data_IF_488026145156
#
_entry.id   IF_488026145156
#
_cell.length_a   1.000
_cell.length_b   1.000
_cell.length_c   1.000
_cell.angle_alpha   90.00
_cell.angle_beta   90.00
_cell.angle_gamma   90.00
#
_symmetry.space_group_name_H-M   'P 1'
#
loop_
_entity.id
_entity.type
_entity.pdbx_description
1 polymer ?
#
# COMPACT_ATOMS: atom_id res chain seq x y z
N UNK A 1 19.90 -11.85 -54.54
CA UNK A 1 19.39 -13.22 -53.80
C UNK A 1 18.78 -12.86 -52.42
N UNK A 2 17.72 -13.37 -52.36
CA UNK A 2 16.59 -13.05 -51.52
C UNK A 2 16.94 -14.09 -50.12
N UNK A 3 16.95 -13.79 -49.18
CA UNK A 3 16.39 -14.82 -48.01
C UNK A 3 15.87 -14.23 -46.95
N UNK A 4 14.55 -13.94 -46.38
CA UNK A 4 14.16 -13.06 -45.45
C UNK A 4 13.54 -14.61 -44.40
N UNK A 5 13.82 -14.04 -43.39
CA UNK A 5 13.78 -15.11 -41.97
C UNK A 5 12.69 -14.09 -40.81
N UNK A 6 11.43 -13.49 -40.84
CA UNK A 6 10.56 -13.11 -40.38
C UNK A 6 10.01 -13.83 -39.64
N UNK A 7 10.52 -13.64 -38.41
CA UNK A 7 9.69 -14.48 -37.20
C UNK A 7 8.21 -14.06 -36.69
N UNK A 8 6.97 -14.55 -36.99
CA UNK A 8 5.88 -13.84 -36.95
C UNK A 8 5.24 -14.66 -35.70
N UNK A 9 4.93 -13.90 -34.63
CA UNK A 9 3.91 -13.77 -33.26
C UNK A 9 2.82 -14.58 -33.99
N UNK A 10 2.56 -16.38 -32.53
CA UNK A 10 1.20 -16.72 -32.72
C UNK A 10 0.36 -16.15 -32.26
N UNK A 11 -0.39 -15.63 -32.77
CA UNK A 11 -2.13 -15.04 -31.99
C UNK A 11 -2.80 -16.62 -31.73
N UNK A 12 -3.23 -17.18 -30.70
CA UNK A 12 -4.41 -17.68 -29.89
C UNK A 12 -5.05 -17.11 -29.68
N UNK A 13 -6.39 -17.53 -31.36
CA UNK A 13 -7.55 -17.47 -30.94
C UNK A 13 -8.61 -18.39 -30.31
N UNK A 14 -8.78 -17.69 -28.92
CA UNK A 14 -9.71 -19.31 -28.64
C UNK A 14 -11.54 -18.73 -29.11
N UNK A 15 -11.84 -19.61 -29.61
CA UNK A 15 -12.96 -19.75 -29.99
C UNK A 15 -13.90 -20.27 -29.40
N UNK A 16 -15.09 -19.63 -28.78
CA UNK A 16 -16.27 -20.02 -28.45
C UNK A 16 -16.88 -21.70 -28.54
N UNK A 17 -16.48 -22.48 -27.77
CA UNK A 17 -17.31 -23.79 -27.78
C UNK A 17 -18.69 -23.66 -26.86
N UNK A 18 -19.69 -23.15 -27.49
CA UNK A 18 -20.71 -23.77 -27.40
C UNK A 18 -21.19 -25.42 -27.09
N UNK A 19 -21.11 -26.06 -25.81
CA UNK A 19 -21.44 -27.09 -25.00
C UNK A 19 -22.54 -27.38 -24.62
N UNK A 20 -23.32 -28.15 -26.01
CA UNK A 20 -24.59 -28.32 -26.18
C UNK A 20 -25.21 -29.75 -25.07
N UNK A 21 -25.31 -29.54 -24.08
CA UNK A 21 -25.68 -30.36 -23.00
C UNK A 21 -27.24 -31.62 -23.56
N UNK A 22 -26.30 -32.48 -24.13
CA UNK A 22 -27.20 -33.82 -24.12
C UNK A 22 -27.82 -34.27 -23.22
N UNK A 23 -29.55 -33.92 -22.79
CA UNK A 23 -30.36 -34.76 -22.07
C UNK A 23 -30.38 -36.04 -22.11
N UNK A 24 -29.39 -37.26 -21.43
CA UNK A 24 -29.46 -38.87 -21.93
C UNK A 24 -30.42 -39.38 -20.54
N UNK A 25 -31.25 -39.70 -21.13
CA UNK A 25 -32.46 -40.15 -20.03
C UNK A 25 -32.02 -41.11 -19.70
N UNK A 26 -31.44 -41.45 -18.50
CA UNK A 26 -30.82 -43.06 -18.18
C UNK A 26 -32.51 -43.80 -17.44
N UNK A 27 -32.95 -44.45 -17.71
CA UNK A 27 -34.17 -45.13 -16.92
C UNK A 27 -33.25 -46.33 -16.33
N UNK A 28 -33.16 -46.08 -15.17
CA UNK A 28 -32.31 -47.31 -14.19
C UNK A 28 -33.79 -47.16 -13.30
N UNK A 29 -33.90 -48.50 -12.81
CA UNK A 29 -35.10 -49.03 -11.64
C UNK A 29 -34.02 -49.09 -10.88
N UNK A 30 -34.03 -48.04 -9.45
CA UNK A 30 -33.23 -48.10 -8.20
C UNK A 30 -34.75 -47.62 -7.03
N UNK A 31 -34.91 -48.26 -6.42
CA UNK A 31 -35.85 -47.87 -5.63
C UNK A 31 -35.32 -46.65 -4.77
N UNK A 32 -35.89 -45.55 -4.96
CA UNK A 32 -36.41 -44.79 -3.89
C UNK A 32 -35.38 -44.33 -2.57
N UNK A 33 -34.23 -43.99 -2.40
CA UNK A 33 -33.49 -44.24 -1.04
C UNK A 33 -34.65 -43.75 0.41
N UNK A 34 -34.98 -44.57 0.97
CA UNK A 34 -35.66 -44.15 2.18
C UNK A 34 -34.84 -42.95 3.46
N UNK A 35 -35.46 -41.83 2.83
CA UNK A 35 -34.92 -41.47 4.18
C UNK A 35 -34.32 -41.45 5.61
N UNK A 36 -33.46 -40.83 5.77
CA UNK A 36 -32.62 -41.22 7.47
C UNK A 36 -33.36 -40.81 8.56
N UNK A 37 -33.78 -41.25 9.28
CA UNK A 37 -34.02 -41.04 10.88
C UNK A 37 -33.81 -39.40 11.23
N UNK A 38 -32.81 -39.17 10.43
CA UNK A 38 -32.25 -37.79 10.33
C UNK A 38 -32.78 -36.00 9.69
N UNK A 39 -33.56 -37.05 8.78
CA UNK A 39 -34.59 -36.22 7.74
C UNK A 39 -35.77 -36.08 8.21
N UNK A 40 -36.19 -36.98 9.31
CA UNK A 40 -37.48 -36.92 9.72
C UNK A 40 -37.61 -36.15 10.74
N UNK A 41 -36.78 -35.51 11.64
CA UNK A 41 -36.52 -35.00 12.67
C UNK A 41 -36.48 -33.32 12.63
N UNK A 42 -36.00 -33.35 10.89
CA UNK A 42 -36.24 -31.98 10.43
C UNK A 42 -37.59 -31.20 10.21
N UNK A 43 -37.74 -30.25 11.53
CA UNK A 43 -39.48 -29.36 10.83
C UNK A 43 -39.30 -29.20 9.56
N UNK A 44 -40.68 -29.51 9.27
CA UNK A 44 -41.08 -29.35 8.03
C UNK A 44 -41.16 -27.88 8.28
N UNK A 45 -40.85 -26.73 7.48
CA UNK A 45 -41.28 -25.40 7.64
C UNK A 45 -42.21 -25.29 6.75
N UNK A 46 -43.15 -25.59 6.80
CA UNK A 46 -43.81 -25.10 5.61
C UNK A 46 -44.58 -23.60 5.90
N UNK A 47 -43.45 -22.98 5.55
CA UNK A 47 -43.61 -21.65 5.22
C UNK A 47 -43.73 -21.51 3.72
N UNK A 48 -43.67 -20.28 2.90
CA UNK A 48 -43.53 -20.46 1.52
C UNK A 48 -41.58 -20.42 1.79
N UNK A 49 -41.36 -21.11 0.87
CA UNK A 49 -39.97 -21.11 0.77
C UNK A 49 -39.63 -19.58 -0.55
N UNK A 50 -40.01 -18.35 -0.45
CA UNK A 50 -39.39 -17.18 -0.50
C UNK A 50 -38.09 -17.34 -0.20
N UNK A 51 -37.28 -18.05 -1.32
CA UNK A 51 -35.79 -17.64 -1.67
C UNK A 51 -35.41 -16.51 -0.95
N UNK A 52 -34.72 -16.55 -0.07
CA UNK A 52 -34.34 -15.10 0.65
C UNK A 52 -34.02 -14.50 -0.75
N UNK A 53 -34.09 -13.49 -0.83
CA UNK A 53 -33.92 -12.63 -2.01
C UNK A 53 -32.48 -13.03 -2.96
N UNK A 54 -32.58 -12.85 -4.36
CA UNK A 54 -31.57 -13.26 -5.01
C UNK A 54 -30.30 -12.96 -4.67
N UNK A 55 -29.23 -13.84 -4.35
CA UNK A 55 -27.74 -13.66 -3.69
C UNK A 55 -27.41 -12.65 -4.67
N UNK A 56 -26.76 -11.96 -3.93
CA UNK A 56 -25.92 -10.44 -4.83
C UNK A 56 -25.09 -10.92 -6.34
N UNK A 57 -25.25 -10.40 -7.12
CA UNK A 57 -24.13 -10.87 -8.05
C UNK A 57 -22.83 -9.96 -7.20
N UNK A 58 -21.57 -10.84 -8.16
CA UNK A 58 -20.41 -10.57 -8.16
C UNK A 58 -20.10 -9.16 -8.70
N UNK A 59 -19.82 -8.04 -8.59
CA UNK A 59 -19.41 -6.99 -9.23
C UNK A 59 -17.91 -6.54 -8.96
N UNK A 60 -17.16 -5.39 -9.60
CA UNK A 60 -16.41 -4.83 -9.25
C UNK A 60 -16.35 -4.28 -7.40
N UNK A 61 -17.58 -3.85 -7.50
CA UNK A 61 -17.76 -2.82 -5.68
C UNK A 61 -18.34 -4.20 -5.09
N UNK A 62 -18.90 -5.38 -5.14
CA UNK A 62 -19.09 -6.16 -4.55
C UNK A 62 -18.14 -8.14 -4.88
N UNK A 63 -17.24 -8.15 -3.96
CA UNK A 63 -16.37 -9.43 -4.52
C UNK A 63 -16.27 -9.95 -3.12
N UNK A 64 -16.98 -11.01 -2.90
CA UNK A 64 -17.09 -12.17 -1.93
C UNK A 64 -15.24 -12.30 -1.29
N UNK A 65 -14.75 -13.10 -1.87
CA UNK A 65 -13.15 -13.06 -1.01
C UNK A 65 -12.92 -11.87 -0.93
N UNK A 66 -12.85 -10.85 -1.29
CA UNK A 66 -12.51 -9.44 -0.64
C UNK A 66 -13.49 -9.06 0.88
N UNK A 67 -14.60 -9.14 0.41
CA UNK A 67 -15.92 -8.83 1.81
C UNK A 67 -15.05 -9.79 3.36
N UNK A 68 -14.72 -11.44 2.41
CA UNK A 68 -14.47 -12.38 3.44
C UNK A 68 -13.04 -11.86 4.56
N UNK A 69 -12.15 -11.51 3.63
CA UNK A 69 -10.79 -10.99 3.96
C UNK A 69 -10.83 -9.74 4.86
N UNK A 70 -12.37 -8.76 4.58
CA UNK A 70 -11.93 -7.75 5.44
C UNK A 70 -12.49 -8.00 6.89
N UNK A 71 -13.44 -9.35 6.83
CA UNK A 71 -13.88 -9.52 7.88
C UNK A 71 -12.57 -9.75 8.89
N UNK A 72 -11.87 -10.58 8.62
CA UNK A 72 -10.51 -10.77 9.58
C UNK A 72 -9.76 -9.50 9.99
N UNK A 73 -10.18 -8.57 9.07
CA UNK A 73 -9.60 -6.66 9.47
C UNK A 73 -10.03 -6.15 10.43
N UNK A 74 -11.86 -7.26 10.98
CA UNK A 74 -12.80 -6.60 11.62
C UNK A 74 -13.99 -5.61 10.87
N UNK A 75 -13.75 -5.61 9.84
CA UNK A 75 -14.53 -4.70 8.90
C UNK A 75 -15.51 -5.61 7.91
N UNK A 76 -16.75 -5.33 8.15
CA UNK A 76 -17.98 -6.02 7.51
C UNK A 76 -18.61 -5.43 6.44
N UNK A 77 -18.14 -4.75 5.15
CA UNK A 77 -18.70 -3.66 4.25
C UNK A 77 -20.27 -4.13 3.96
N UNK A 78 -21.09 -3.20 4.32
CA UNK A 78 -22.57 -3.24 4.36
C UNK A 78 -22.88 -2.47 3.38
N UNK A 79 -21.75 -2.35 2.08
CA UNK A 79 -21.60 -1.27 1.08
C UNK A 79 -21.24 -1.49 0.03
N UNK A 80 -20.53 -0.39 -1.53
CA UNK A 80 -19.75 -1.01 -2.19
C UNK A 80 -18.49 -0.96 -1.38
N UNK A 81 -17.62 -2.07 -2.03
CA UNK A 81 -16.05 -2.26 -1.78
C UNK A 81 -15.34 -2.57 -2.89
N UNK A 82 -14.10 -1.33 -3.31
CA UNK A 82 -13.50 -1.78 -4.26
C UNK A 82 -11.98 -2.22 -3.90
N UNK A 83 -11.84 -3.02 -4.07
CA UNK A 83 -10.17 -3.49 -4.33
C UNK A 83 -9.33 -3.28 -5.37
N UNK A 84 -8.19 -2.52 -5.15
CA UNK A 84 -7.34 -2.14 -6.40
C UNK A 84 -7.78 -1.59 -7.41
N UNK A 85 -9.00 -0.58 -7.23
CA UNK A 85 -9.75 -0.27 -8.07
C UNK A 85 -8.77 0.65 -9.09
N UNK A 86 -9.12 0.47 -10.32
CA UNK A 86 -8.33 0.79 -11.79
C UNK A 86 -8.23 2.78 -11.84
N UNK A 87 -6.97 2.88 -11.90
CA UNK A 87 -6.05 4.25 -12.06
C UNK A 87 -7.19 5.37 -12.35
N UNK A 88 -8.10 5.04 -13.70
CA UNK A 88 -8.85 5.72 -14.46
C UNK A 88 -9.98 6.01 -13.55
N UNK A 89 -10.48 4.67 -12.96
CA UNK A 89 -11.63 4.78 -12.53
C UNK A 89 -11.46 5.72 -11.20
N UNK A 90 -10.32 5.45 -10.50
CA UNK A 90 -9.78 6.41 -9.29
C UNK A 90 -9.75 7.30 -9.61
N UNK A 91 -8.72 8.08 -10.76
CA UNK A 91 -8.85 9.22 -10.87
C UNK A 91 -10.46 9.93 -10.96
N UNK A 92 -11.35 9.54 -11.62
CA UNK A 92 -12.61 10.11 -12.04
C UNK A 92 -13.22 10.16 -10.75
N UNK A 93 -13.75 8.95 -9.75
CA UNK A 93 -13.75 9.13 -8.54
C UNK A 93 -13.46 10.52 -7.32
N UNK A 94 -11.80 10.25 -7.84
CA UNK A 94 -11.50 11.08 -6.98
C UNK A 94 -11.45 12.80 -7.12
N UNK A 95 -12.25 13.06 -8.76
CA UNK A 95 -12.03 14.32 -8.89
C UNK A 95 -13.44 14.94 -8.81
N UNK A 96 -14.50 14.48 -8.44
CA UNK A 96 -15.59 14.58 -7.41
C UNK A 96 -15.59 14.54 -5.91
N UNK A 97 -15.02 13.47 -5.24
CA UNK A 97 -15.02 13.37 -3.56
C UNK A 97 -14.24 14.47 -2.93
N UNK A 98 -14.48 15.07 -2.06
CA UNK A 98 -14.42 16.25 -0.90
C UNK A 98 -12.90 15.73 -0.91
N UNK A 99 -12.32 17.19 -0.73
CA UNK A 99 -10.75 17.22 -0.32
C UNK A 99 -10.16 16.47 1.24
N UNK A 100 -8.97 15.89 0.51
CA UNK A 100 -8.71 15.26 2.06
C UNK A 100 -7.97 16.34 3.00
N UNK A 101 -8.66 17.09 4.04
CA UNK A 101 -7.39 18.28 4.69
C UNK A 101 -6.23 17.55 4.99
N UNK A 102 -5.25 18.24 4.01
CA UNK A 102 -3.83 18.19 4.59
C UNK A 102 -3.45 18.66 5.53
N UNK A 103 -2.44 18.90 6.71
CA UNK A 103 -1.88 19.04 7.83
C UNK A 103 -0.73 19.70 7.28
N UNK A 104 -0.75 21.14 7.82
CA UNK A 104 0.18 21.91 7.67
C UNK A 104 1.41 21.22 8.06
N UNK A 105 2.48 21.72 8.20
CA UNK A 105 4.09 21.05 8.85
C UNK A 105 3.95 21.25 10.31
N UNK A 106 4.33 20.33 11.35
CA UNK A 106 5.12 19.88 10.67
C UNK A 106 4.33 18.23 10.67
N UNK A 107 5.07 17.60 9.93
CA UNK A 107 4.47 15.96 9.87
C UNK A 107 3.96 15.12 10.86
N UNK A 108 2.63 15.07 11.20
CA UNK A 108 2.00 14.34 12.52
C UNK A 108 2.85 13.18 12.53
N UNK A 109 3.34 12.30 13.70
CA UNK A 109 3.61 11.27 14.27
C UNK A 109 2.68 10.26 14.92
N UNK A 110 2.40 8.93 14.13
CA UNK A 110 1.61 8.55 15.09
C UNK A 110 1.90 7.83 16.43
N UNK A 111 0.91 7.97 17.50
CA UNK A 111 0.99 7.47 18.77
C UNK A 111 1.20 5.97 19.17
N UNK A 112 2.23 5.48 19.34
CA UNK A 112 2.27 4.13 19.91
C UNK A 112 1.02 3.99 21.19
N UNK A 113 -0.44 3.33 20.99
CA UNK A 113 -1.17 3.17 21.90
C UNK A 113 -1.10 1.88 22.60
N UNK A 114 -1.45 1.38 23.46
CA UNK A 114 -1.96 0.55 24.80
C UNK A 114 -2.59 -0.54 24.13
N UNK A 115 -2.49 -1.51 23.94
CA UNK A 115 -3.61 -2.10 23.43
C UNK A 115 -5.06 -2.13 23.71
N UNK A 116 -6.12 -1.88 25.10
CA UNK A 116 -6.87 -1.50 25.42
C UNK A 116 -7.65 0.02 24.47
N UNK A 117 -6.80 0.70 25.00
CA UNK A 117 -7.66 2.09 24.25
C UNK A 117 -7.55 1.88 22.87
N UNK A 118 -6.48 1.70 22.09
CA UNK A 118 -6.26 1.08 20.82
C UNK A 118 -7.51 0.47 20.12
N UNK A 119 -7.65 -1.11 21.24
CA UNK A 119 -8.76 -1.61 20.81
C UNK A 119 -10.25 -0.93 20.41
N UNK A 120 -10.19 0.02 21.49
CA UNK A 120 -11.80 0.63 21.84
C UNK A 120 -11.91 1.63 20.38
N UNK A 121 -10.90 2.31 20.13
CA UNK A 121 -10.47 3.34 18.55
C UNK A 121 -10.18 2.39 17.60
N UNK A 122 -10.06 1.20 17.75
CA UNK A 122 -9.79 0.56 16.32
C UNK A 122 -11.64 -0.05 15.56
N UNK A 123 -12.13 -1.22 16.90
CA UNK A 123 -13.50 -1.27 16.85
C UNK A 123 -14.56 0.15 16.34
N UNK A 124 -14.32 1.78 17.01
CA UNK A 124 -15.02 2.07 16.67
C UNK A 124 -14.70 2.45 15.11
N UNK A 125 -13.55 2.81 14.92
CA UNK A 125 -13.41 3.34 13.11
C UNK A 125 -13.62 1.94 12.34
N UNK A 126 -12.91 0.94 12.44
CA UNK A 126 -13.47 -0.11 11.45
C UNK A 126 -15.59 -0.88 11.74
N UNK A 127 -16.08 0.08 12.67
CA UNK A 127 -17.58 -0.07 12.66
C UNK A 127 -17.90 1.20 11.96
N UNK A 128 -17.61 2.18 11.74
CA UNK A 128 -17.98 3.20 10.64
C UNK A 128 -17.20 2.92 9.41
N UNK A 129 -16.46 2.62 9.00
CA UNK A 129 -15.68 1.86 7.83
C UNK A 129 -16.95 0.85 7.20
N UNK A 130 -17.37 -0.14 8.61
CA UNK A 130 -18.06 -0.83 7.91
C UNK A 130 -19.55 -0.37 7.15
N UNK A 131 -19.96 0.65 7.77
CA UNK A 131 -21.14 1.83 7.38
C UNK A 131 -20.99 2.81 5.79
N UNK A 132 -19.32 2.79 5.87
CA UNK A 132 -19.08 4.02 4.79
C UNK A 132 -19.85 2.86 3.12
N UNK A 133 -20.88 4.30 2.92
CA UNK A 133 -20.99 3.86 1.59
C UNK A 133 -19.92 3.46 0.21
N UNK A 134 -18.98 3.64 0.02
CA UNK A 134 -17.90 3.17 -0.98
C UNK A 134 -16.59 2.90 0.20
N UNK A 135 -15.76 1.71 0.01
CA UNK A 135 -14.92 1.87 0.59
C UNK A 135 -13.88 1.21 -0.42
N UNK A 136 -12.42 1.75 -0.12
CA UNK A 136 -11.83 1.37 -0.77
C UNK A 136 -10.61 1.22 -0.83
N UNK A 137 -10.14 -0.29 -0.75
CA UNK A 137 -9.05 -1.07 -0.47
C UNK A 137 -7.79 -1.19 -1.01
N UNK A 138 -6.91 -0.69 -0.99
CA UNK A 138 -5.41 -0.47 -1.40
C UNK A 138 -4.18 -1.58 -0.80
N UNK A 139 -3.78 -2.83 -1.85
CA UNK A 139 -3.35 -3.84 -1.34
C UNK A 139 -2.09 -3.97 -2.22
N UNK A 140 -0.56 -3.21 -1.13
CA UNK A 140 0.44 -3.48 -2.14
C UNK A 140 1.82 -4.00 -1.21
N UNK A 141 2.93 -3.56 -1.51
CA UNK A 141 3.90 -3.48 -0.37
C UNK A 141 4.85 -2.14 -0.58
N UNK A 142 5.62 -2.16 0.71
CA UNK A 142 6.55 -1.59 1.43
C UNK A 142 7.74 -1.86 0.76
N UNK A 143 8.44 -1.90 0.06
CA UNK A 143 10.09 -2.21 -0.79
C UNK A 143 9.77 -2.80 -1.80
N UNK A 144 10.52 -2.54 -3.23
CA UNK A 144 10.18 -2.95 -4.36
C UNK A 144 10.95 -4.02 -4.60
N UNK A 145 12.36 -4.40 -4.07
CA UNK A 145 12.21 -5.84 -4.01
C UNK A 145 12.10 -6.68 -3.30
N UNK A 146 12.14 -8.17 -4.14
CA UNK A 146 11.45 -9.46 -3.18
C UNK A 146 11.54 -9.83 -2.24
N UNK A 147 12.94 -9.99 -1.58
CA UNK A 147 13.07 -10.91 -0.50
C UNK A 147 13.10 -9.74 0.65
N UNK A 148 12.90 -8.58 0.68
CA UNK A 148 12.59 -7.23 1.22
C UNK A 148 11.25 -6.57 1.65
N UNK A 149 10.83 -6.84 0.68
CA UNK A 149 9.21 -6.59 0.66
C UNK A 149 8.32 -6.33 1.64
N UNK A 150 7.73 -5.94 2.35
CA UNK A 150 6.55 -5.68 3.44
C UNK A 150 4.92 -5.70 2.81
N UNK A 151 4.01 -6.78 3.08
CA UNK A 151 3.30 -6.57 2.09
C UNK A 151 2.34 -5.41 2.93
N UNK A 152 1.46 -4.43 2.11
CA UNK A 152 0.04 -3.49 3.47
C UNK A 152 -0.76 -3.57 2.56
N UNK A 153 -1.75 -3.42 3.41
CA UNK A 153 -2.97 -3.38 3.10
C UNK A 153 -3.58 -1.91 3.64
N UNK A 154 -4.51 -0.78 2.80
CA UNK A 154 -4.89 0.57 3.66
C UNK A 154 -6.39 -0.04 3.24
N UNK A 155 -7.35 0.00 3.93
CA UNK A 155 -8.38 0.87 4.10
C UNK A 155 -9.05 1.97 4.32
N UNK A 156 -9.89 2.28 3.23
CA UNK A 156 -10.19 3.95 3.30
C UNK A 156 -11.75 4.29 2.91
N UNK A 157 -12.58 4.98 2.93
CA UNK A 157 -13.97 5.64 2.85
C UNK A 157 -13.57 6.76 1.78
N UNK A 158 -12.19 7.01 1.36
CA UNK A 158 -12.07 8.42 0.61
C UNK A 158 -11.36 7.36 -0.88
N UNK A 159 -11.91 7.99 -2.10
CA UNK A 159 -11.31 7.49 -3.09
C UNK A 159 -9.72 8.39 -3.68
N UNK A 160 -10.32 9.48 -3.08
CA UNK A 160 -8.79 10.39 -2.96
C UNK A 160 -7.35 9.60 -2.29
N UNK A 161 -7.72 8.79 -1.16
CA UNK A 161 -6.59 8.10 -0.67
C UNK A 161 -6.16 6.85 -1.50
N UNK A 162 -6.78 6.25 -1.88
CA UNK A 162 -6.89 4.67 -2.86
C UNK A 162 -6.34 5.24 -4.22
N UNK A 163 -6.43 6.45 -4.73
CA UNK A 163 -6.10 7.34 -5.81
C UNK A 163 -4.46 7.38 -5.53
N UNK A 164 -4.05 7.88 -4.39
CA UNK A 164 -2.65 8.40 -3.96
C UNK A 164 -1.85 7.20 -3.53
N UNK A 165 -2.78 6.21 -2.96
CA UNK A 165 -1.57 4.82 -2.82
C UNK A 165 -1.52 4.17 -4.17
N UNK A 166 -2.54 4.02 -5.27
CA UNK A 166 -2.38 3.29 -6.10
C UNK A 166 -1.11 3.59 -7.29
N UNK A 167 -0.89 4.81 -6.92
CA UNK A 167 0.74 5.74 -7.29
C UNK A 167 1.57 5.56 -6.63
N UNK A 168 1.72 5.10 -5.40
CA UNK A 168 2.89 5.06 -4.27
C UNK A 168 3.33 3.73 -4.15
N UNK A 169 2.55 2.64 -3.29
CA UNK A 169 2.56 1.46 -3.22
C UNK A 169 3.49 0.39 -4.58
N UNK A 170 4.19 -0.08 -3.71
CA UNK A 170 4.95 -1.10 -4.80
C UNK A 170 3.67 -2.32 -5.57
N UNK A 171 3.66 -2.40 -6.96
CA UNK A 171 2.43 -3.36 -7.62
C UNK A 171 3.25 -4.40 -7.11
N UNK A 172 2.72 -5.90 -6.37
CA UNK A 172 2.85 -6.80 -6.39
C UNK A 172 2.07 -8.39 -6.89
N UNK A 173 2.26 -9.01 -7.74
CA UNK A 173 1.84 -9.92 -8.17
C UNK A 173 1.12 -10.91 -7.30
N UNK A 174 1.35 -11.31 -6.33
CA UNK A 174 1.19 -12.18 -5.23
C UNK A 174 0.08 -12.02 -4.50
N UNK A 175 -0.06 -10.72 -3.88
CA UNK A 175 -1.26 -9.86 -3.56
C UNK A 175 -2.78 -10.16 -4.33
N UNK A 176 -2.88 -11.27 -5.45
CA UNK A 176 -4.21 -11.39 -5.91
C UNK A 176 -5.06 -12.19 -5.09
N UNK A 177 -4.36 -12.98 -4.17
CA UNK A 177 -5.71 -13.27 -3.07
C UNK A 177 -5.46 -12.35 -2.00
N UNK A 178 -7.04 -11.83 -1.73
CA UNK A 178 -7.32 -11.21 -0.71
C UNK A 178 -6.79 -11.37 0.89
N UNK A 179 -6.60 -13.02 0.78
CA UNK A 179 -6.19 -13.48 2.64
C UNK A 179 -4.85 -13.07 2.18
N UNK A 180 -3.82 -13.06 1.66
CA UNK A 180 -2.76 -12.66 1.81
C UNK A 180 -2.13 -12.23 3.39
N UNK A 181 -1.29 -12.48 3.93
CA UNK A 181 -0.90 -12.16 5.21
C UNK A 181 -0.12 -10.61 4.99
N UNK A 182 -1.11 -9.68 5.90
CA UNK A 182 -0.49 -8.16 5.48
C UNK A 182 0.02 -7.65 7.34
N UNK A 183 1.22 -7.50 7.26
CA UNK A 183 2.04 -7.04 8.12
C UNK A 183 1.88 -5.77 8.59
N UNK A 184 1.80 -5.10 7.25
CA UNK A 184 0.77 -3.56 7.49
C UNK A 184 -0.37 -3.79 7.57
N UNK A 185 -1.21 -3.06 8.52
CA UNK A 185 -2.39 -3.02 7.93
C UNK A 185 -2.67 -1.38 8.20
N UNK A 186 -3.65 -0.31 7.42
CA UNK A 186 -4.33 0.80 7.75
C UNK A 186 -5.27 0.89 7.38
N UNK A 187 -6.46 1.96 8.61
CA UNK A 187 -7.52 2.11 8.33
C UNK A 187 -7.41 3.81 8.25
N UNK A 188 -8.04 4.37 7.11
CA UNK A 188 -8.32 6.10 6.98
C UNK A 188 -10.28 5.35 7.10
N UNK A 189 -10.52 6.77 8.02
CA UNK A 189 -11.59 7.42 8.40
C UNK A 189 -11.81 8.85 8.02
N UNK A 190 -11.97 9.02 6.92
CA UNK A 190 -11.66 10.48 6.75
C UNK A 190 -13.03 11.14 7.40
N UNK A 191 -12.99 11.97 8.16
CA UNK A 191 -13.80 12.91 9.30
C UNK A 191 -13.10 14.85 9.20
N UNK A 192 -14.52 15.39 8.65
CA UNK A 192 -14.45 16.86 9.32
C UNK A 192 -14.22 17.16 10.93
N UNK A 193 -14.80 16.45 12.13
CA UNK A 193 -14.48 16.45 13.18
C UNK A 193 -13.35 16.51 13.77
N UNK A 194 -12.92 17.46 14.01
CA UNK A 194 -11.46 17.38 15.15
C UNK A 194 -11.50 16.94 16.37
N UNK A 195 -12.84 16.83 17.01
CA UNK A 195 -12.59 16.24 18.43
C UNK A 195 -12.40 14.61 18.37
N UNK A 196 -12.82 13.92 17.41
CA UNK A 196 -12.52 12.51 16.66
C UNK A 196 -11.33 12.13 16.24
N UNK A 197 -10.39 13.55 15.73
CA UNK A 197 -9.11 13.19 15.49
C UNK A 197 -8.16 12.27 15.76
N UNK A 198 -7.42 10.74 15.43
CA UNK A 198 -6.90 9.81 15.86
C UNK A 198 -5.40 9.51 14.85
N UNK A 199 -4.79 9.41 15.27
CA UNK A 199 -3.41 9.12 14.53
C UNK A 199 -2.66 8.33 15.58
N UNK A 200 -3.26 6.55 15.84
CA UNK A 200 -2.28 6.13 16.56
C UNK A 200 -1.81 4.93 16.37
N UNK A 201 -0.98 4.06 16.82
CA UNK A 201 -1.20 2.76 15.95
C UNK A 201 -0.65 1.63 17.18
N UNK A 202 -0.81 0.47 16.70
CA UNK A 202 -0.46 -1.06 17.92
C UNK A 202 -0.06 -2.02 17.06
N UNK A 203 1.23 -2.29 17.70
CA UNK A 203 1.89 -4.25 16.82
C UNK A 203 1.89 -5.06 18.05
N UNK A 204 0.77 -6.19 17.00
CA UNK A 204 0.24 -7.01 18.01
C UNK A 204 0.94 -8.27 17.63
N UNK A 205 1.26 -9.25 18.25
CA UNK A 205 1.95 -10.54 17.64
C UNK A 205 0.48 -11.64 18.43
N UNK A 206 -0.19 -12.10 17.01
CA UNK A 206 -1.12 -13.25 17.55
C UNK A 206 -0.89 -14.58 18.24
N UNK A 207 -1.40 -15.38 18.82
CA UNK A 207 -0.75 -16.83 19.40
C UNK A 207 -0.10 -17.68 18.22
N UNK A 208 -0.32 -17.28 17.12
CA UNK A 208 0.45 -18.27 16.14
C UNK A 208 1.85 -17.48 15.36
N UNK A 209 2.22 -16.55 16.54
CA UNK A 209 3.51 -15.85 16.06
C UNK A 209 3.37 -14.49 15.22
N UNK A 210 2.19 -14.51 13.96
CA UNK A 210 1.92 -13.18 13.09
C UNK A 210 2.00 -12.20 13.90
N UNK A 211 3.32 -11.40 13.91
CA UNK A 211 3.06 -9.65 14.27
C UNK A 211 2.68 -8.87 13.41
N UNK A 212 1.50 -8.46 13.15
CA UNK A 212 0.71 -6.83 12.61
C UNK A 212 0.96 -5.97 13.10
N UNK A 213 1.75 -4.63 12.40
CA UNK A 213 1.46 -3.76 12.66
C UNK A 213 -0.12 -3.24 12.14
N UNK A 214 -0.87 -2.35 12.91
CA UNK A 214 -2.12 -1.64 12.78
C UNK A 214 -2.23 0.06 12.68
N UNK A 215 -2.46 0.47 12.15
CA UNK A 215 -2.77 1.97 11.79
C UNK A 215 -3.25 2.33 11.70
N UNK A 216 -4.33 3.42 12.64
CA UNK A 216 -5.68 3.75 12.71
C UNK A 216 -5.27 5.55 12.00
N UNK A 217 -5.91 6.03 10.64
CA UNK A 217 -5.94 7.35 11.12
C UNK A 217 -7.39 8.05 10.68
N UNK A 218 -8.12 9.09 12.09
CA UNK A 218 -9.07 9.16 11.64
C UNK A 218 -8.93 10.93 11.95
N UNK A 219 -9.98 11.74 10.72
CA UNK A 219 -10.08 13.09 10.68
C UNK A 219 -9.36 13.28 9.30
N UNK A 220 -8.70 14.08 9.40
CA UNK A 220 -8.43 15.36 8.25
C UNK A 220 -6.80 15.92 9.04
N UNK A 221 -6.04 15.67 9.55
CA UNK A 221 -5.24 16.10 10.27
C UNK A 221 -4.30 15.75 9.85
N UNK A 222 -3.55 14.41 9.06
CA UNK A 222 -2.67 14.01 8.47
C UNK A 222 -2.46 13.79 7.10
N UNK A 223 -1.45 14.47 6.73
CA UNK A 223 -0.89 14.21 5.42
C UNK A 223 -0.33 12.91 4.71
N UNK A 224 -0.01 12.65 3.34
CA UNK A 224 0.19 11.60 2.99
C UNK A 224 1.42 11.21 2.91
N UNK A 225 2.85 12.82 3.32
CA UNK A 225 4.16 12.18 3.52
C UNK A 225 3.57 11.61 5.28
N UNK A 226 3.12 12.02 6.32
CA UNK A 226 2.56 11.31 7.09
C UNK A 226 2.41 10.40 7.70
N UNK A 227 1.76 10.04 6.42
CA UNK A 227 1.54 8.51 6.76
C UNK A 227 2.54 7.47 5.72
N UNK A 228 2.88 7.72 4.93
CA UNK A 228 4.44 7.24 4.50
C UNK A 228 5.33 7.35 5.04
N UNK A 229 5.97 8.23 6.35
CA UNK A 229 6.41 8.52 7.31
C UNK A 229 6.56 6.86 8.41
N UNK A 230 5.00 7.18 8.83
CA UNK A 230 4.72 6.05 10.00
C UNK A 230 4.65 5.52 9.67
N UNK A 231 4.33 4.52 8.12
CA UNK A 231 4.34 3.05 7.30
C UNK A 231 5.83 2.79 7.76
N UNK A 232 6.84 3.63 7.01
CA UNK A 232 8.43 3.70 7.19
C UNK A 232 8.48 3.04 8.59
N UNK A 233 8.22 3.79 9.56
CA UNK A 233 8.46 3.55 11.59
C UNK A 233 8.41 2.19 11.12
N UNK A 234 7.10 1.77 10.94
CA UNK A 234 5.92 0.51 11.37
C UNK A 234 7.21 -0.52 10.63
N UNK A 235 7.58 -0.42 9.31
CA UNK A 235 8.27 -1.07 9.16
C UNK A 235 9.57 -1.64 9.38
N UNK A 236 9.89 -0.50 10.13
CA UNK A 236 11.29 -0.25 10.54
C UNK A 236 11.47 -1.22 11.80
N UNK A 237 10.23 -1.33 12.32
CA UNK A 237 10.04 -2.13 13.91
C UNK A 237 9.53 -3.41 13.76
N UNK A 238 9.00 -3.72 12.66
CA UNK A 238 8.84 -4.94 12.24
C UNK A 238 9.90 -5.90 11.58
N UNK A 239 10.76 -4.91 11.11
CA UNK A 239 12.28 -5.32 10.69
C UNK A 239 13.40 -5.59 11.27
N UNK A 240 12.57 -5.03 12.52
CA UNK A 240 14.32 -4.89 13.94
C UNK A 240 14.42 -6.18 13.67
N UNK A 241 16.01 -5.87 13.68
CA UNK A 241 16.35 -7.34 14.41
C UNK A 241 18.18 -6.93 14.96
N UNK A 242 18.57 -7.44 15.91
CA UNK A 242 19.84 -7.13 16.41
C UNK A 242 20.82 -7.71 16.06
N UNK A 243 20.44 -8.53 14.77
CA UNK A 243 21.97 -8.74 14.15
C UNK A 243 22.59 -8.14 12.91
N UNK A 244 23.44 -7.97 13.20
CA UNK A 244 24.57 -7.63 12.87
C UNK A 244 24.41 -7.79 10.94
N UNK A 245 24.29 -6.40 9.97
CA UNK A 245 23.71 -6.89 8.61
C UNK A 245 22.66 -6.64 8.22
N UNK A 246 21.40 -6.78 9.37
CA UNK A 246 20.34 -6.87 8.97
C UNK A 246 19.64 -5.26 8.04
N UNK A 247 19.03 -5.50 7.17
CA UNK A 247 18.35 -4.27 6.54
C UNK A 247 17.92 -3.17 7.17
N UNK A 248 18.20 -2.18 6.60
CA UNK A 248 17.98 -0.83 7.40
C UNK A 248 16.64 -0.07 6.56
N UNK A 249 15.31 0.16 7.51
CA UNK A 249 14.08 0.98 6.74
C UNK A 249 14.77 2.38 7.17
N UNK A 250 14.22 3.25 6.05
CA UNK A 250 15.39 5.13 6.55
C UNK A 250 14.34 5.68 5.42
N UNK A 251 13.51 6.30 6.01
CA UNK A 251 13.00 7.88 5.71
C UNK A 251 14.15 8.85 4.76
N UNK A 252 14.61 8.38 3.52
CA UNK A 252 15.47 9.25 2.44
C UNK A 252 14.44 8.99 1.26
N UNK A 253 15.44 9.95 0.65
CA UNK A 253 15.17 9.84 -0.94
C UNK A 253 16.64 10.01 -1.26
N UNK A 254 16.47 8.94 -2.49
CA UNK A 254 17.87 8.86 -3.20
C UNK A 254 18.09 9.71 -4.58
N UNK A 255 19.20 10.23 -4.64
CA UNK A 255 19.58 10.72 -6.25
C UNK A 255 20.73 9.93 -6.52
N UNK A 256 20.22 9.09 -8.11
CA UNK A 256 21.42 7.76 -8.23
C UNK A 256 21.54 9.37 -9.88
N UNK A 257 23.35 9.17 -10.15
CA UNK A 257 23.06 8.85 -11.55
C UNK A 257 24.12 7.77 -11.69
N UNK A 258 24.80 7.71 -12.88
CA UNK A 258 25.67 6.24 -13.52
C UNK A 258 26.33 5.46 -12.82
N UNK A 259 27.45 6.11 -12.21
CA UNK A 259 28.11 5.71 -11.26
C UNK A 259 28.19 6.19 -9.45
N UNK A 260 26.74 6.92 -9.01
CA UNK A 260 27.36 7.10 -7.44
C UNK A 260 25.98 7.57 -7.38
N UNK A 261 25.45 6.85 -5.80
CA UNK A 261 24.36 6.88 -5.18
C UNK A 261 24.63 7.70 -3.77
N UNK A 262 23.26 8.68 -3.66
CA UNK A 262 23.21 9.83 -2.55
C UNK A 262 21.95 9.52 -1.80
N UNK A 263 21.94 9.26 -0.40
CA UNK A 263 21.61 9.26 0.43
C UNK A 263 20.85 10.86 0.53
N UNK A 264 19.45 11.13 0.80
CA UNK A 264 19.10 12.69 1.14
C UNK A 264 18.17 12.44 2.09
N UNK A 265 18.26 13.22 3.56
CA UNK A 265 17.82 13.07 4.47
C UNK A 265 16.99 14.40 4.59
N UNK A 266 15.66 14.80 4.85
CA UNK A 266 15.10 15.81 4.90
C UNK A 266 14.64 16.51 3.48
N UNK A 267 14.55 15.49 2.47
CA UNK A 267 14.35 15.55 1.17
C UNK A 267 12.96 16.95 0.90
N UNK A 268 12.73 17.78 0.19
CA UNK A 268 11.78 18.89 0.14
C UNK A 268 11.01 18.20 -1.25
N UNK A 269 9.60 18.49 -1.69
CA UNK A 269 8.49 18.46 -2.53
C UNK A 269 9.51 18.93 -3.86
N UNK A 270 10.19 19.77 -4.08
CA UNK A 270 10.69 20.73 -5.38
C UNK A 270 12.16 19.48 -5.75
N UNK A 271 13.15 18.81 -5.01
CA UNK A 271 14.07 17.85 -5.11
C UNK A 271 13.33 16.70 -5.88
N UNK A 272 11.75 15.80 -5.49
CA UNK A 272 11.05 14.97 -5.70
C UNK A 272 10.73 15.83 -7.13
N UNK A 273 10.66 16.36 -7.24
CA UNK A 273 10.28 17.08 -8.86
C UNK A 273 11.21 17.18 -9.61
N UNK A 274 12.83 17.17 -9.54
CA UNK A 274 13.21 16.68 -10.37
C UNK A 274 14.27 15.27 -10.53
N UNK A 275 14.70 14.87 -10.74
CA UNK A 275 15.10 12.91 -11.39
C UNK A 275 15.67 13.03 -10.10
N UNK A 276 15.24 12.18 -9.24
CA UNK A 276 15.08 11.41 -8.06
C UNK A 276 14.94 9.73 -8.18
N UNK A 277 15.99 9.07 -7.81
CA UNK A 277 16.18 7.21 -8.31
C UNK A 277 15.40 6.85 -6.82
N UNK A 278 14.92 7.45 -5.96
CA UNK A 278 13.59 6.88 -5.12
C UNK A 278 13.02 8.03 -4.19
N UNK A 279 11.96 8.10 -4.13
CA UNK A 279 11.70 8.46 -2.84
C UNK A 279 10.46 8.15 -1.66
N UNK A 280 10.63 9.54 -1.00
CA UNK A 280 10.12 9.36 0.76
C UNK A 280 10.55 8.05 1.47
N UNK A 281 11.05 6.98 1.31
CA UNK A 281 11.92 5.99 1.64
C UNK A 281 12.46 5.00 1.35
N UNK A 282 13.40 4.73 1.08
CA UNK A 282 14.44 3.10 1.17
C UNK A 282 14.70 2.55 2.57
N UNK A 283 14.34 0.87 1.17
CA UNK A 283 15.69 -0.04 2.47
C UNK A 283 17.20 -0.64 1.89
N UNK A 284 17.56 -0.39 2.95
CA UNK A 284 19.26 -0.82 2.51
C UNK A 284 19.59 -1.87 3.35
N UNK A 285 19.82 -2.74 2.45
CA UNK A 285 20.76 -4.43 2.81
C UNK A 285 22.21 -4.35 2.63
N UNK A 286 22.59 -4.27 3.62
CA UNK A 286 24.34 -4.49 3.56
C UNK A 286 25.01 -5.17 2.42
N UNK A 287 24.20 -6.42 1.74
CA UNK A 287 25.02 -7.51 0.82
C UNK A 287 23.78 -6.86 -0.45
N UNK A 288 23.40 -6.10 -0.51
CA UNK A 288 22.41 -6.19 -2.03
C UNK A 288 22.28 -4.48 -2.26
N UNK A 289 22.47 -3.79 -1.34
CA UNK A 289 21.92 -2.24 -2.41
C UNK A 289 21.17 -1.79 -1.52
N UNK A 290 20.99 -0.71 -2.08
CA UNK A 290 19.97 -0.12 -1.58
C UNK A 290 18.00 -0.46 -2.53
N UNK A 291 17.22 -0.52 -1.57
CA UNK A 291 15.40 -0.31 -2.56
C UNK A 291 14.69 0.16 -2.38
N UNK A 292 14.31 0.79 -3.04
CA UNK A 292 12.90 2.12 -3.28
C UNK A 292 12.02 1.38 -2.30
N UNK A 293 11.23 1.69 -1.07
CA UNK A 293 10.83 1.72 -0.53
C UNK A 293 9.01 1.56 -1.25
N UNK A 294 8.84 2.75 -1.80
CA UNK A 294 7.78 3.00 -2.97
C UNK A 294 8.02 2.88 -4.17
N UNK A 295 7.16 3.31 -5.37
CA UNK A 295 7.21 3.24 -6.74
C UNK A 295 6.44 4.39 -7.11
N UNK A 296 6.28 5.60 -6.13
CA UNK A 296 5.85 6.93 -7.03
C UNK A 296 6.25 8.17 -5.50
N UNK A 297 6.27 9.59 -5.91
CA UNK A 297 6.30 10.60 -5.76
C UNK A 297 5.56 11.18 -5.17
N UNK A 298 5.88 11.99 -4.38
CA UNK A 298 4.40 13.41 -3.85
C UNK A 298 5.70 14.32 -4.39
N UNK A 299 4.84 15.21 -5.61
CA UNK A 299 5.63 16.17 -5.92
C UNK A 299 4.57 17.87 -6.13
N UNK A 300 5.33 18.89 -6.20
CA UNK A 300 4.59 20.04 -6.41
C UNK A 300 3.39 19.67 -7.41
N UNK A 301 2.59 20.34 -7.07
CA UNK A 301 1.44 20.68 -8.21
C UNK A 301 1.32 21.37 -9.18
N UNK A 302 2.70 22.17 -9.26
CA UNK A 302 2.87 22.77 -10.08
C UNK A 302 4.00 22.45 -11.37
N UNK A 303 4.69 21.37 -10.76
CA UNK A 303 5.27 20.73 -12.01
C UNK A 303 5.09 19.50 -12.37
N UNK A 304 3.79 19.24 -12.37
CA UNK A 304 3.11 17.92 -12.63
C UNK A 304 2.45 18.51 -14.02
N UNK A 305 3.03 17.88 -15.35
CA UNK A 305 2.39 17.77 -16.28
C UNK A 305 1.50 16.52 -16.76
N UNK A 306 0.29 16.56 -17.59
CA UNK A 306 -0.28 15.27 -17.88
C UNK A 306 -0.51 15.55 -19.20
N UNK A 307 0.83 14.92 -19.99
CA UNK A 307 0.26 14.61 -21.50
C UNK A 307 -0.78 13.98 -21.78
N UNK A 308 -1.14 13.94 -22.60
CA UNK A 308 -2.18 13.19 -23.79
C UNK A 308 -1.56 12.07 -24.06
N UNK A 309 -1.55 10.31 -23.64
CA UNK A 309 -0.97 9.77 -23.83
C UNK A 309 -1.45 9.00 -25.39
N UNK A 310 -0.34 8.91 -26.19
CA UNK A 310 -1.20 8.26 -27.40
C UNK A 310 -2.28 6.96 -27.34
N UNK A 311 -1.55 6.24 -26.02
CA UNK A 311 -2.66 5.01 -25.89
C UNK A 311 -3.62 4.83 -24.19
N UNK A 312 -4.02 4.42 -24.02
CA UNK A 312 -4.59 4.39 -22.71
C UNK A 312 -3.84 3.61 -22.03
N UNK A 313 -3.35 3.14 -22.11
CA UNK A 313 -2.22 1.98 -21.22
C UNK A 313 -1.23 2.80 -20.59
N UNK A 314 -0.79 3.50 -21.56
CA UNK A 314 0.39 5.17 -21.15
C UNK A 314 -0.26 6.87 -20.08
N UNK A 315 -1.48 6.10 -20.46
CA UNK A 315 -2.06 7.31 -19.73
C UNK A 315 -1.72 7.66 -18.32
N UNK A 316 -1.38 8.61 -17.71
CA UNK A 316 -0.76 8.89 -16.59
C UNK A 316 -1.87 9.11 -15.64
N UNK A 317 -2.17 9.05 -14.31
CA UNK A 317 -3.50 9.99 -13.75
C UNK A 317 -2.41 9.84 -12.58
N UNK A 318 -1.86 10.96 -12.39
CA UNK A 318 -1.51 11.53 -11.11
C UNK A 318 -2.55 12.30 -9.90
N UNK A 319 -2.47 11.75 -8.86
CA UNK A 319 -3.52 12.09 -7.81
C UNK A 319 -3.39 13.12 -7.48
N UNK A 320 -4.26 14.59 -7.12
CA UNK A 320 -4.08 15.42 -6.84
C UNK A 320 -4.60 15.02 -5.25
N UNK A 321 -4.14 15.55 -4.36
CA UNK A 321 -3.44 15.49 -3.21
C UNK A 321 -4.72 16.71 -2.53
N UNK A 322 -3.39 17.54 -2.37
CA UNK A 322 -3.88 19.40 -1.95
C UNK A 322 -3.41 20.36 -3.09
N UNK A 323 -3.61 21.56 -3.08
CA UNK A 323 -3.39 22.47 -3.78
C UNK A 323 -2.40 22.65 -3.94
N UNK A 324 -0.78 22.37 -2.76
CA UNK A 324 0.29 22.37 -3.55
C UNK A 324 1.19 20.97 -3.04
N UNK A 325 0.16 20.21 -3.31
CA UNK A 325 1.55 18.76 -3.57
C UNK A 325 0.52 17.44 -4.35
N UNK A 326 0.62 17.05 -5.37
CA UNK A 326 0.36 15.82 -6.30
C UNK A 326 0.64 14.58 -6.08
N UNK A 327 0.46 13.69 -6.06
CA UNK A 327 0.37 12.36 -6.38
C UNK A 327 1.16 11.71 -7.38
N UNK A 328 2.40 11.17 -7.76
CA UNK A 328 2.73 10.36 -9.09
C UNK A 328 3.40 9.15 -9.10
N UNK A 329 3.07 8.30 -10.36
CA UNK A 329 3.56 7.27 -10.03
C UNK A 329 5.33 7.40 -10.81
N UNK A 330 5.95 6.77 -10.45
CA UNK A 330 7.25 6.86 -10.92
C UNK A 330 8.05 5.42 -10.85
N UNK A 331 8.81 4.82 -11.81
CA UNK A 331 9.51 3.46 -12.17
C UNK A 331 10.62 3.92 -11.56
N UNK A 332 11.08 3.94 -10.31
CA UNK A 332 12.10 3.41 -9.80
C UNK A 332 13.07 2.12 -10.12
N UNK A 333 14.03 1.82 -10.21
CA UNK A 333 15.17 0.64 -10.16
C UNK A 333 14.74 0.02 -9.26
N UNK A 334 14.59 -1.36 -9.19
CA UNK A 334 14.20 -1.98 -7.93
C UNK A 334 15.70 -2.25 -6.81
N UNK A 335 16.69 -2.24 -7.56
CA UNK A 335 18.04 -2.31 -6.67
C UNK A 335 18.58 -0.76 -7.13
N UNK A 336 19.50 -0.12 -6.18
CA UNK A 336 19.99 1.12 -6.62
C UNK A 336 21.89 0.30 -5.60
N UNK A 337 22.62 1.08 -6.48
CA UNK A 337 23.91 0.48 -5.73
C UNK A 337 23.84 1.60 -4.31
N UNK A 338 25.35 1.13 -3.50
CA UNK A 338 25.34 1.09 -2.26
C UNK A 338 25.76 2.37 -2.29
N UNK A 339 25.15 3.25 -1.11
CA UNK A 339 25.19 4.57 -1.26
C UNK A 339 27.15 5.39 -1.19
N UNK A 340 27.58 6.14 -2.07
CA UNK A 340 28.86 6.79 -1.97
C UNK A 340 28.80 7.67 -0.86
N UNK A 341 27.84 8.81 -0.87
CA UNK A 341 27.36 9.98 -0.23
C UNK A 341 26.37 9.73 0.64
N UNK A 342 26.00 10.52 1.80
CA UNK A 342 24.49 10.57 2.89
C UNK A 342 24.88 12.29 2.67
N UNK A 343 23.36 13.00 2.89
CA UNK A 343 23.60 14.66 2.61
C UNK A 343 22.21 14.68 3.53
N UNK A 344 22.54 15.23 4.80
CA UNK A 344 20.95 15.84 5.37
C UNK A 344 20.80 17.22 5.45
N UNK A 345 19.81 17.37 4.68
CA UNK A 345 19.32 19.46 4.95
C UNK A 345 18.58 19.35 6.27
N UNK A 346 18.37 20.76 6.81
CA UNK A 346 17.95 21.05 7.56
C UNK A 346 19.00 21.12 8.72
N UNK A 347 19.99 21.74 8.70
CA UNK A 347 21.41 21.66 9.79
C UNK A 347 21.66 23.07 9.61
N UNK A 348 21.74 23.45 11.05
CA UNK A 348 22.30 24.83 11.49
C UNK A 348 23.17 25.73 10.41
N UNK A 349 24.66 24.77 9.67
CA UNK A 349 25.35 25.03 8.93
C UNK A 349 25.65 23.94 7.63
N UNK A 350 26.21 24.11 6.73
CA UNK A 350 26.94 23.72 5.54
C UNK A 350 28.16 22.74 6.09
N UNK A 351 28.05 21.45 6.21
CA UNK A 351 29.53 21.21 6.85
C UNK A 351 29.96 19.76 5.94
N UNK A 352 31.09 19.57 5.44
CA UNK A 352 31.79 18.40 5.29
C UNK A 352 32.44 17.45 6.17
N UNK A 353 32.33 16.03 5.70
CA UNK A 353 33.29 14.95 6.05
C UNK A 353 32.73 15.12 7.83
N UNK A 354 31.56 15.08 8.14
CA UNK A 354 30.83 14.86 9.26
C UNK A 354 31.17 13.25 9.50
N UNK A 355 30.96 13.14 11.17
CA UNK A 355 31.42 11.89 11.84
C UNK A 355 29.82 11.20 11.40
N UNK A 356 30.47 9.52 11.80
CA UNK A 356 28.94 8.76 11.76
C UNK A 356 27.92 9.02 12.89
N UNK A 357 28.78 9.43 14.28
CA UNK A 357 27.83 9.30 15.52
C UNK A 357 26.86 10.98 15.51
N UNK A 358 27.76 11.83 14.82
CA UNK A 358 26.90 13.08 14.66
C UNK A 358 25.94 13.32 13.57
N UNK A 359 26.31 12.70 12.08
CA UNK A 359 25.33 12.56 11.49
C UNK A 359 23.77 11.42 11.81
N UNK A 360 24.11 10.57 12.44
CA UNK A 360 23.11 9.76 12.83
C UNK A 360 22.19 10.26 14.08
N UNK A 361 23.27 10.97 14.96
CA UNK A 361 22.24 11.73 15.60
C UNK A 361 21.47 12.85 15.05
N UNK A 362 22.10 13.44 13.96
CA UNK A 362 21.56 14.55 13.70
C UNK A 362 20.28 14.20 12.66
N UNK A 363 20.44 12.79 11.91
CA UNK A 363 19.03 12.51 11.14
C UNK A 363 17.78 11.44 11.91
N UNK A 364 18.21 11.55 13.83
CA UNK A 364 17.64 10.52 14.33
C UNK A 364 17.94 9.44 14.31
N UNK A 365 18.75 8.82 13.30
CA UNK A 365 18.83 7.50 13.14
C UNK A 365 19.60 5.94 13.96
N UNK A 366 19.17 4.62 13.58
CA UNK A 366 19.11 3.56 13.95
C UNK A 366 20.86 3.53 14.15
N UNK A 367 21.13 2.64 15.39
CA UNK A 367 22.53 2.15 15.64
C UNK A 367 22.98 1.31 13.71
N UNK A 368 21.69 0.60 13.43
CA UNK A 368 21.69 -0.11 11.80
C UNK A 368 22.37 0.24 10.99
N UNK A 369 21.69 2.31 10.73
CA UNK A 369 22.20 2.90 10.24
C UNK A 369 23.53 3.56 9.95
N UNK A 370 24.16 3.61 11.49
CA UNK A 370 25.65 4.05 11.64
C UNK A 370 26.38 2.51 11.46
N UNK A 371 26.00 1.58 11.05
CA UNK A 371 26.89 0.49 11.11
C UNK A 371 27.05 -0.02 9.75
N UNK A 372 26.20 0.51 8.82
CA UNK A 372 25.53 0.49 7.47
C UNK A 372 26.65 1.65 6.93
N UNK A 373 26.52 3.40 7.27
CA UNK A 373 27.44 4.00 6.42
C UNK A 373 29.22 3.78 7.29
N UNK A 374 28.97 3.12 8.25
CA UNK A 374 30.28 2.53 8.55
C UNK A 374 31.46 1.85 7.75
N UNK A 375 30.32 0.67 7.02
CA UNK A 375 31.27 -0.65 6.53
C UNK A 375 31.08 -0.05 5.35
N UNK A 376 30.56 0.71 4.62
CA UNK A 376 30.04 1.04 2.92
C UNK A 376 31.47 2.40 2.96
N UNK A 377 31.75 3.13 3.87
CA UNK A 377 32.91 4.46 3.78
C UNK A 377 31.85 4.94 3.36
N UNK A 378 30.89 5.52 3.49
CA UNK A 378 29.47 6.30 2.65
C UNK A 378 30.18 7.70 3.49
N UNK A 379 30.20 8.94 2.57
CA UNK A 379 30.89 10.12 3.14
C UNK A 379 29.33 11.04 3.27
N UNK A 380 29.56 11.69 4.60
CA UNK A 380 28.59 12.46 5.08
C UNK A 380 28.92 13.76 5.43
N UNK A 381 27.68 14.31 4.83
CA UNK A 381 27.61 16.01 4.90
C UNK A 381 26.10 16.25 5.12
N UNK A 382 26.14 17.76 5.95
CA UNK A 382 24.90 18.54 6.30
C UNK A 382 24.91 19.49 5.19
N UNK A 383 24.09 19.96 5.35
CA UNK A 383 23.35 21.15 4.02
C UNK A 383 22.67 21.65 4.91
N UNK A 384 22.54 22.96 5.05
CA UNK A 384 21.41 24.02 5.44
C UNK A 384 20.12 24.06 4.87
#
# INVERSE_FOLDING_TARGET
MQAAAVVRRAAVAIASRSVRVSVVRAMSSTAVPTPSFASELEPDVKGPRHFIGSFPEETEANNFEVNWSLGDDDITPLHNCYRNRALDRLAAAAAVAAPVANAAAPAATATNSPAGPFLDLWNDVTKQLSHSADLYISDGAVGAHAALRTPIRVVSDTPRVAHALANLLTKVPTLKDPHTPRPILVVWKSSTDKDESAFAYNIDTNLDGFTQAKLVVRGGGVSIESLLQNVLSLKAQLDASDEAGAPVTLAADVVATDSTSTLVFGANAALRGAQVAAAHGVIWDPSIGVTPAFQGAVVSSAVVSTPKASTRRHQTYPAAWSTEATVVARAFATILPHPTHAVAHGAAANKKDVSVEEFVKHVNGSAALAAALAQHGTALSFKK
#
